data_IF_635084966243
#
_entry.id   IF_635084966243
#
_cell.length_a   1.000
_cell.length_b   1.000
_cell.length_c   1.000
_cell.angle_alpha   90.00
_cell.angle_beta   90.00
_cell.angle_gamma   90.00
#
_symmetry.space_group_name_H-M   'P 1'
#
loop_
_entity.id
_entity.type
_entity.pdbx_description
1 polymer ?
#
# COMPACT_ATOMS: atom_id res chain seq x y z
N UNK A 1 -43.42 -23.38 29.32
CA UNK A 1 -42.83 -22.05 29.28
C UNK A 1 -41.77 -22.21 28.65
N UNK A 2 -41.80 -21.87 27.67
CA UNK A 2 -40.55 -22.43 27.03
C UNK A 2 -40.03 -21.58 25.15
N UNK A 3 -41.30 -20.93 24.97
CA UNK A 3 -40.87 -20.08 23.80
C UNK A 3 -40.22 -19.08 23.76
N UNK A 4 -40.19 -18.42 25.17
CA UNK A 4 -39.74 -16.84 25.10
C UNK A 4 -37.98 -16.83 25.30
N UNK A 5 -37.62 -17.98 25.79
CA UNK A 5 -36.12 -18.23 26.16
C UNK A 5 -35.38 -18.31 24.57
N UNK A 6 -36.00 -19.27 24.07
CA UNK A 6 -35.70 -19.98 22.59
C UNK A 6 -36.00 -18.44 21.43
N UNK A 7 -36.79 -18.04 21.52
CA UNK A 7 -36.52 -16.19 20.86
C UNK A 7 -35.84 -15.27 21.42
N UNK A 8 -35.85 -15.11 22.52
CA UNK A 8 -34.38 -13.99 22.54
C UNK A 8 -33.19 -14.93 22.68
N UNK A 9 -32.79 -15.90 22.65
CA UNK A 9 -31.12 -16.00 21.98
C UNK A 9 -31.53 -16.14 20.90
N UNK A 10 -32.17 -15.96 20.08
CA UNK A 10 -32.37 -16.26 18.58
C UNK A 10 -32.03 -14.25 17.72
N UNK A 11 -33.01 -13.52 19.11
CA UNK A 11 -32.42 -12.30 18.59
C UNK A 11 -31.30 -12.09 18.85
N UNK A 12 -30.25 -12.47 20.06
CA UNK A 12 -29.18 -12.11 20.54
C UNK A 12 -28.03 -12.61 19.55
N UNK A 13 -28.38 -13.86 19.04
CA UNK A 13 -27.65 -14.27 17.85
C UNK A 13 -27.32 -13.69 16.30
N UNK A 14 -28.65 -12.95 16.36
CA UNK A 14 -28.52 -12.07 15.08
C UNK A 14 -27.71 -10.99 15.10
N UNK A 15 -28.27 -10.28 16.25
CA UNK A 15 -27.84 -8.96 16.62
C UNK A 15 -26.01 -9.09 16.95
N UNK A 16 -25.50 -10.22 17.33
CA UNK A 16 -24.09 -10.50 17.10
C UNK A 16 -23.33 -10.20 15.66
N UNK A 17 -24.50 -11.44 14.86
CA UNK A 17 -23.97 -11.13 13.68
C UNK A 17 -23.64 -10.23 13.12
N UNK A 18 -24.59 -9.05 13.37
CA UNK A 18 -25.00 -7.67 12.44
C UNK A 18 -24.16 -7.00 13.06
N UNK A 19 -23.76 -6.66 14.20
CA UNK A 19 -22.57 -6.03 14.82
C UNK A 19 -21.24 -6.24 14.51
N UNK A 20 -21.07 -7.67 14.28
CA UNK A 20 -19.86 -8.05 13.73
C UNK A 20 -19.55 -7.73 11.98
N UNK A 21 -20.58 -7.30 11.68
CA UNK A 21 -20.36 -7.18 10.04
C UNK A 21 -20.70 -5.83 10.22
N UNK A 22 -21.32 -4.92 10.64
CA UNK A 22 -20.77 -3.13 10.67
C UNK A 22 -19.73 -2.99 11.49
N UNK A 23 -18.32 -3.81 12.26
CA UNK A 23 -17.69 -3.86 12.36
C UNK A 23 -16.59 -3.69 11.73
N UNK A 24 -16.87 -4.90 10.60
CA UNK A 24 -15.80 -5.01 9.47
C UNK A 24 -16.16 -3.86 8.09
N UNK A 25 -17.47 -3.50 7.60
CA UNK A 25 -17.40 -2.53 6.88
C UNK A 25 -16.98 -1.44 7.36
N UNK A 26 -17.03 -0.86 8.93
CA UNK A 26 -16.29 0.15 9.32
C UNK A 26 -15.12 0.43 9.63
N UNK A 27 -14.54 -0.66 9.25
CA UNK A 27 -12.90 -1.16 9.82
C UNK A 27 -12.33 -1.53 8.13
N UNK A 28 -13.11 -1.12 7.21
CA UNK A 28 -12.80 -1.22 5.54
C UNK A 28 -11.28 -0.30 5.83
N UNK A 29 -10.45 -1.49 5.50
CA UNK A 29 -8.96 -0.87 4.91
C UNK A 29 -8.49 0.63 4.68
N UNK A 30 -8.56 1.53 5.59
CA UNK A 30 -7.92 2.17 5.04
C UNK A 30 -6.99 2.48 3.49
N UNK A 31 -7.94 2.32 2.48
CA UNK A 31 -6.39 2.65 1.37
C UNK A 31 -6.04 3.59 1.04
N UNK A 32 -4.53 3.64 0.36
CA UNK A 32 -3.87 4.65 0.67
C UNK A 32 -3.56 5.21 -0.88
N UNK A 33 -4.41 5.41 -1.98
CA UNK A 33 -5.04 5.89 -2.66
C UNK A 33 -4.53 7.60 -3.23
N UNK A 34 -5.06 8.02 -1.97
CA UNK A 34 -4.83 9.37 -1.97
C UNK A 34 -2.99 9.66 -1.60
N UNK A 35 -2.67 8.72 -0.50
CA UNK A 35 -0.96 9.11 -0.34
C UNK A 35 -0.38 8.66 -1.08
N UNK A 36 -0.47 7.65 -1.86
CA UNK A 36 -0.12 7.19 -3.43
C UNK A 36 0.23 8.74 -4.33
N UNK A 37 -1.12 9.18 -5.02
CA UNK A 37 -1.06 10.07 -5.42
C UNK A 37 -0.37 11.18 -5.25
N UNK A 38 0.20 11.78 -3.92
CA UNK A 38 0.54 12.40 -3.07
C UNK A 38 1.96 12.31 -3.33
N UNK A 39 2.40 11.16 -3.11
CA UNK A 39 3.60 10.91 -3.26
C UNK A 39 4.39 10.99 -4.48
N UNK A 40 3.56 10.69 -5.63
CA UNK A 40 4.00 10.35 -7.27
C UNK A 40 4.06 11.71 -7.51
N UNK A 41 2.69 12.86 -6.98
CA UNK A 41 3.25 13.91 -7.22
C UNK A 41 4.12 14.76 -6.40
N UNK A 42 4.71 14.61 -5.20
CA UNK A 42 5.79 15.46 -4.79
C UNK A 42 7.19 14.87 -4.76
N UNK A 43 6.76 13.59 -4.78
CA UNK A 43 8.39 13.06 -5.17
C UNK A 43 8.74 12.57 -6.47
N UNK A 44 7.85 12.73 -7.41
CA UNK A 44 8.39 12.64 -9.02
C UNK A 44 9.57 12.40 -9.22
N UNK A 45 10.16 14.02 -8.98
CA UNK A 45 11.93 13.92 -9.66
C UNK A 45 12.59 12.53 -8.70
N UNK A 46 12.73 12.33 -8.03
CA UNK A 46 13.45 10.83 -7.44
C UNK A 46 12.65 9.67 -7.81
N UNK A 47 11.74 9.58 -8.22
CA UNK A 47 11.02 8.22 -8.39
C UNK A 47 10.08 8.04 -10.23
N UNK A 48 10.50 8.96 -10.95
CA UNK A 48 10.22 8.85 -12.03
C UNK A 48 10.76 7.61 -13.30
N UNK A 49 10.26 7.02 -13.85
CA UNK A 49 10.72 6.06 -14.29
C UNK A 49 12.32 6.47 -15.20
N UNK A 50 12.08 7.40 -15.34
CA UNK A 50 12.67 7.77 -16.78
C UNK A 50 14.39 8.42 -15.96
N UNK A 51 15.67 8.73 -16.60
CA UNK A 51 16.48 9.01 -16.03
C UNK A 51 17.27 8.32 -14.89
N UNK A 52 18.05 8.58 -14.39
CA UNK A 52 19.09 8.79 -12.96
C UNK A 52 18.10 8.49 -12.03
N UNK A 53 18.24 8.31 -10.77
CA UNK A 53 18.18 8.53 -9.48
C UNK A 53 18.53 10.15 -8.77
N UNK A 54 17.57 10.56 -8.44
CA UNK A 54 17.80 12.02 -7.79
C UNK A 54 17.49 12.16 -6.97
N UNK A 55 18.57 12.37 -5.41
CA UNK A 55 17.66 12.46 -4.42
C UNK A 55 16.42 13.38 -3.70
N UNK A 56 15.89 12.93 -2.75
CA UNK A 56 14.83 14.00 -2.84
C UNK A 56 14.84 15.39 -2.43
N UNK A 57 14.23 15.85 -2.41
CA UNK A 57 13.82 17.00 -1.54
C UNK A 57 13.59 17.20 -0.34
N UNK A 58 13.49 18.02 0.37
CA UNK A 58 13.33 18.14 1.86
C UNK A 58 12.03 18.07 1.77
N UNK A 59 10.64 18.48 1.24
CA UNK A 59 9.14 17.76 1.33
C UNK A 59 9.20 16.81 1.03
N UNK A 60 9.26 16.18 -0.46
CA UNK A 60 9.50 14.90 -0.32
C UNK A 60 9.88 14.07 0.78
N UNK A 61 10.92 13.96 1.53
CA UNK A 61 11.12 13.72 2.76
C UNK A 61 10.50 13.22 3.72
N UNK A 62 10.06 14.98 3.93
CA UNK A 62 8.74 15.11 4.78
C UNK A 62 7.81 14.76 4.95
N UNK A 63 7.19 14.19 3.47
CA UNK A 63 6.04 13.36 3.37
C UNK A 63 6.01 12.02 3.23
N UNK A 64 6.65 11.40 2.67
CA UNK A 64 7.21 10.25 2.76
C UNK A 64 6.86 9.63 4.27
N UNK A 65 7.85 10.41 4.77
CA UNK A 65 7.36 9.84 6.85
C UNK A 65 6.36 9.76 7.12
N UNK A 66 5.22 10.72 6.65
CA UNK A 66 3.82 10.62 7.01
C UNK A 66 2.90 9.55 6.38
N UNK A 67 3.25 8.31 5.45
CA UNK A 67 2.63 8.12 4.58
C UNK A 67 3.05 6.68 4.96
N UNK A 68 1.76 5.61 4.61
CA UNK A 68 2.34 4.24 4.47
C UNK A 68 2.85 3.57 3.28
N UNK A 69 4.28 3.72 2.87
CA UNK A 69 4.86 3.48 1.99
C UNK A 69 4.93 2.06 1.85
N UNK A 70 4.80 0.85 2.64
CA UNK A 70 4.38 -0.37 2.21
C UNK A 70 2.79 -0.38 1.73
N UNK A 71 2.10 0.33 2.05
CA UNK A 71 0.74 0.08 1.41
C UNK A 71 0.68 0.36 0.11
N UNK A 72 1.39 2.16 -0.48
CA UNK A 72 1.89 2.43 -1.68
C UNK A 72 2.21 1.69 -2.48
N UNK A 73 3.10 0.76 -1.93
CA UNK A 73 4.22 -0.20 -2.80
C UNK A 73 2.91 -1.27 -3.41
N UNK A 74 2.08 -1.77 -2.46
CA UNK A 74 0.59 -2.50 -3.14
C UNK A 74 -0.38 -1.94 -3.87
N UNK A 75 -0.34 -0.94 -3.90
CA UNK A 75 -1.35 -0.47 -4.39
C UNK A 75 -0.80 0.24 -6.23
N UNK A 76 0.15 0.14 -6.59
CA UNK A 76 0.73 0.33 -7.33
C UNK A 76 0.41 -0.57 -8.05
N UNK A 77 -0.30 0.35 -9.46
CA UNK A 77 -0.74 -0.44 -10.82
C UNK A 77 0.20 -0.10 -11.69
N UNK A 78 0.05 -0.94 -12.72
CA UNK A 78 0.68 -1.33 -14.00
C UNK A 78 0.99 0.19 -14.56
N UNK A 79 -0.18 1.30 -15.12
CA UNK A 79 -0.48 2.51 -15.34
C UNK A 79 0.92 3.41 -14.30
N UNK A 80 0.54 3.52 -12.89
CA UNK A 80 1.67 4.43 -12.36
C UNK A 80 2.70 3.84 -12.63
N UNK A 81 3.41 2.70 -13.03
CA UNK A 81 4.56 1.98 -13.11
C UNK A 81 5.22 2.38 -14.41
N UNK A 82 4.28 2.64 -15.37
CA UNK A 82 5.03 3.56 -17.02
C UNK A 82 5.26 5.40 -16.90
N UNK A 83 4.72 5.12 -15.39
CA UNK A 83 5.69 6.41 -15.15
C UNK A 83 6.54 7.41 -13.77
N UNK A 84 6.08 6.02 -13.18
CA UNK A 84 7.29 5.72 -12.12
C UNK A 84 7.97 4.35 -11.94
N UNK A 85 9.13 4.47 -11.59
CA UNK A 85 9.94 3.29 -10.87
C UNK A 85 9.63 3.04 -9.43
N UNK A 86 9.22 1.61 -9.33
CA UNK A 86 9.00 0.99 -8.12
C UNK A 86 10.09 0.56 -7.27
N UNK A 87 11.89 0.48 -8.11
CA UNK A 87 13.10 0.17 -7.39
C UNK A 87 13.22 2.29 -6.67
N UNK A 88 13.03 2.68 -7.40
CA UNK A 88 13.43 4.11 -7.59
C UNK A 88 12.63 4.71 -6.11
N UNK A 89 11.32 4.07 -5.93
CA UNK A 89 10.58 4.41 -4.91
C UNK A 89 10.93 3.72 -3.42
N UNK A 90 12.10 2.83 -3.40
CA UNK A 90 12.34 1.67 -2.31
C UNK A 90 13.55 2.50 -2.22
N UNK A 91 14.55 2.70 -2.91
CA UNK A 91 15.33 3.58 -2.89
C UNK A 91 15.17 4.52 -2.01
N UNK A 92 14.11 5.39 -2.44
CA UNK A 92 13.35 6.78 -1.80
C UNK A 92 12.96 6.36 -0.17
N UNK A 93 12.74 5.17 -0.10
CA UNK A 93 12.00 4.71 0.92
C UNK A 93 12.86 4.42 2.27
N UNK A 94 14.26 3.59 1.81
CA UNK A 94 15.61 3.28 2.59
C UNK A 94 16.11 4.98 2.86
N UNK A 95 16.32 5.77 2.13
CA UNK A 95 17.04 6.68 2.19
C UNK A 95 16.16 7.64 3.68
N UNK A 96 14.94 7.56 2.93
CA UNK A 96 14.13 7.72 4.51
C UNK A 96 13.52 7.30 5.73
N UNK A 97 14.49 6.26 5.93
CA UNK A 97 14.58 5.12 6.56
C UNK A 97 12.99 4.61 6.87
N UNK A 98 12.35 4.25 6.30
CA UNK A 98 11.22 3.40 5.80
C UNK A 98 11.67 1.92 5.48
N UNK A 99 11.53 1.46 6.77
CA UNK A 99 11.83 -0.53 6.73
C UNK A 99 10.93 -0.80 5.70
N UNK A 100 11.35 -1.63 4.84
CA UNK A 100 10.96 -2.22 3.90
C UNK A 100 11.25 -3.89 3.96
N UNK A 101 10.03 -4.73 4.34
CA UNK A 101 10.51 -6.41 4.29
C UNK A 101 10.80 -6.92 3.03
N UNK A 102 12.33 -7.48 2.88
CA UNK A 102 12.90 -8.33 1.83
C UNK A 102 11.62 -9.20 1.65
N UNK A 103 11.71 -9.75 0.46
CA UNK A 103 10.87 -10.29 -0.38
C UNK A 103 9.75 -9.92 -0.81
N UNK A 104 9.29 -8.88 0.19
CA UNK A 104 7.68 -8.45 -0.45
C UNK A 104 7.93 -7.25 -1.37
N UNK A 105 6.48 -7.12 -1.99
CA UNK A 105 6.38 -6.48 -3.29
C UNK A 105 5.66 -4.90 -2.98
N UNK A 106 6.78 -4.47 -4.27
CA UNK A 106 6.55 -2.90 -4.36
C UNK A 106 6.29 -2.67 -5.79
N UNK A 107 4.83 -2.90 -6.18
CA UNK A 107 4.35 -2.83 -7.26
C UNK A 107 5.08 -4.15 -8.00
N UNK A 108 5.99 -4.30 -9.54
CA UNK A 108 6.31 -5.46 -9.77
C UNK A 108 7.79 -5.53 -9.43
N UNK A 109 8.40 -4.71 -8.62
CA UNK A 109 9.52 -4.99 -8.21
C UNK A 109 9.66 -5.83 -6.72
N UNK A 110 10.42 -6.83 -6.69
CA UNK A 110 10.52 -7.46 -5.57
C UNK A 110 11.47 -6.87 -4.42
N UNK A 111 11.65 -7.29 -3.38
CA UNK A 111 12.94 -6.04 -2.20
C UNK A 111 13.62 -7.04 -1.94
N UNK A 112 14.83 -6.95 -2.42
CA UNK A 112 16.15 -7.64 -2.25
C UNK A 112 15.68 -8.64 -3.20
N UNK A 113 15.29 -8.90 -4.12
CA UNK A 113 15.24 -10.19 -5.23
C UNK A 113 16.23 -9.79 -6.59
N UNK A 114 16.69 -10.93 -7.07
CA UNK A 114 17.50 -10.78 -8.09
C UNK A 114 17.23 -10.04 -8.94
N UNK A 115 17.37 -8.78 -9.39
CA UNK A 115 16.64 -8.69 -10.95
C UNK A 115 16.37 -9.68 -11.88
N UNK A 116 14.96 -9.61 -12.18
CA UNK A 116 15.39 -11.36 -13.37
C UNK A 116 16.24 -10.18 -14.63
N UNK A 117 16.92 -11.42 -15.58
CA UNK A 117 17.45 -10.74 -16.76
C UNK A 117 16.26 -9.99 -17.58
N UNK A 118 16.38 -9.19 -18.35
CA UNK A 118 15.44 -8.24 -19.42
C UNK A 118 15.21 -9.66 -20.22
N UNK A 119 14.18 -10.00 -20.11
CA UNK A 119 13.03 -11.19 -21.08
C UNK A 119 13.14 -11.15 -22.29
N UNK A 120 14.11 -11.63 -23.30
CA UNK A 120 14.31 -11.92 -24.63
C UNK A 120 12.98 -11.32 -25.18
N UNK A 121 12.43 -10.77 -25.41
CA UNK A 121 10.99 -10.21 -26.24
C UNK A 121 11.58 -11.57 -27.50
N UNK A 122 11.23 -12.22 -28.18
CA UNK A 122 11.48 -12.56 -29.55
C UNK A 122 10.49 -11.71 -30.36
#
# INVERSE_FOLDING_TARGET
MGSAGATLVRFLLLASIVAGFAAHLAAGEKDCYDERDMIMSICIESIKKQGFYTPPTPDCRREVKKVDVPCICRVLTASDERTVSPVKLVILAHECHIELPVGSKCGAYTIGGRVPPPSAHA
#
